data_IF_434472243786
#
_entry.id   IF_434472243786
#
_cell.length_a   1.000
_cell.length_b   1.000
_cell.length_c   1.000
_cell.angle_alpha   90.00
_cell.angle_beta   90.00
_cell.angle_gamma   90.00
#
_symmetry.space_group_name_H-M   'P 1'
#
loop_
_entity.id
_entity.type
_entity.pdbx_description
1 polymer ?
#
# COMPACT_ATOMS: atom_id res chain seq x y z
N UNK A 1 -14.42 22.07 -59.24
CA UNK A 1 -14.25 20.62 -58.96
C UNK A 1 -14.45 21.00 -57.70
N UNK A 2 -15.63 20.61 -56.92
CA UNK A 2 -15.56 20.47 -55.42
C UNK A 2 -14.72 18.79 -55.12
N UNK A 3 -14.06 18.36 -54.30
CA UNK A 3 -13.04 17.13 -53.57
C UNK A 3 -13.80 16.85 -52.09
N UNK A 4 -14.53 15.85 -52.21
CA UNK A 4 -14.76 15.39 -50.77
C UNK A 4 -13.33 14.38 -50.54
N UNK A 5 -13.51 14.80 -49.05
CA UNK A 5 -12.25 14.16 -48.54
C UNK A 5 -12.68 12.58 -48.20
N UNK A 6 -11.76 10.95 -48.10
CA UNK A 6 -12.24 10.15 -48.15
C UNK A 6 -12.96 9.71 -46.81
N UNK A 7 -12.56 10.66 -45.35
CA UNK A 7 -13.23 10.77 -44.31
C UNK A 7 -14.48 10.97 -44.83
N UNK A 8 -14.66 11.80 -45.33
CA UNK A 8 -16.42 12.67 -45.47
C UNK A 8 -17.10 11.40 -46.18
N UNK A 9 -16.25 10.90 -46.95
CA UNK A 9 -17.43 9.66 -47.85
C UNK A 9 -17.67 8.48 -46.62
N UNK A 10 -16.53 8.42 -46.15
CA UNK A 10 -16.53 7.33 -45.00
C UNK A 10 -18.14 7.23 -44.08
N UNK A 11 -17.83 8.26 -43.52
CA UNK A 11 -18.35 8.78 -42.12
C UNK A 11 -20.17 9.42 -42.86
N UNK A 12 -20.33 9.08 -43.82
CA UNK A 12 -21.88 10.26 -44.61
C UNK A 12 -21.91 8.66 -44.80
N UNK A 13 -21.74 7.19 -45.42
CA UNK A 13 -22.31 6.01 -45.18
C UNK A 13 -22.05 5.07 -44.20
N UNK A 14 -21.63 5.34 -43.19
CA UNK A 14 -21.84 4.94 -41.89
C UNK A 14 -23.29 5.41 -41.43
N UNK A 15 -23.71 6.62 -41.61
CA UNK A 15 -25.21 7.19 -41.02
C UNK A 15 -25.82 6.95 -41.58
N UNK A 16 -25.71 6.87 -43.25
CA UNK A 16 -26.64 6.25 -44.51
C UNK A 16 -27.24 4.81 -43.97
N UNK A 17 -26.47 3.62 -43.65
CA UNK A 17 -26.57 2.91 -43.23
C UNK A 17 -27.04 2.32 -41.84
N UNK A 18 -26.87 3.33 -41.18
CA UNK A 18 -27.85 3.17 -40.14
C UNK A 18 -26.97 2.74 -38.77
N UNK A 19 -25.43 2.65 -38.98
CA UNK A 19 -24.37 2.98 -37.67
C UNK A 19 -24.59 4.54 -37.21
N UNK A 20 -25.06 4.89 -36.35
CA UNK A 20 -24.50 6.49 -35.81
C UNK A 20 -23.43 5.98 -34.95
N UNK A 21 -21.98 6.49 -35.32
CA UNK A 21 -21.29 6.30 -34.32
C UNK A 21 -21.65 6.72 -33.06
N UNK A 22 -21.56 5.34 -32.10
CA UNK A 22 -21.56 6.11 -30.66
C UNK A 22 -20.67 6.67 -30.87
N UNK A 23 -20.54 7.70 -29.44
CA UNK A 23 -19.62 8.33 -29.33
C UNK A 23 -18.23 7.83 -29.41
N UNK A 24 -17.30 7.88 -29.54
CA UNK A 24 -15.62 7.12 -29.50
C UNK A 24 -15.14 6.69 -28.30
N UNK A 25 -16.07 5.38 -27.84
CA UNK A 25 -15.83 4.45 -26.95
C UNK A 25 -13.91 4.62 -27.00
N UNK A 26 -13.49 5.63 -26.84
CA UNK A 26 -12.21 5.30 -26.59
C UNK A 26 -11.73 4.12 -25.67
N UNK A 27 -11.70 3.26 -26.00
CA UNK A 27 -10.83 1.72 -24.99
C UNK A 27 -11.41 1.81 -23.92
N UNK A 28 -12.87 2.22 -23.13
CA UNK A 28 -13.07 0.84 -22.10
C UNK A 28 -12.80 -0.34 -21.97
N UNK A 29 -11.89 -0.64 -22.28
CA UNK A 29 -11.47 -1.82 -21.67
C UNK A 29 -11.57 -2.26 -20.56
N UNK A 30 -12.81 -2.50 -20.60
CA UNK A 30 -13.44 -3.68 -19.15
C UNK A 30 -12.31 -4.13 -18.97
N UNK A 31 -10.85 -3.40 -18.00
CA UNK A 31 -9.73 -3.92 -17.61
C UNK A 31 -10.53 -4.33 -15.88
N UNK A 32 -11.04 -4.79 -15.46
CA UNK A 32 -11.18 -5.16 -14.07
C UNK A 32 -10.35 -5.76 -14.25
N UNK A 33 -9.36 -6.57 -14.83
CA UNK A 33 -8.41 -7.21 -14.35
C UNK A 33 -7.09 -5.84 -13.80
N UNK A 34 -6.35 -6.77 -12.18
CA UNK A 34 -5.55 -5.56 -12.02
C UNK A 34 -4.51 -5.69 -12.61
N UNK A 35 -3.78 -5.14 -13.20
CA UNK A 35 -2.80 -4.54 -13.47
C UNK A 35 -1.63 -5.63 -12.98
N UNK A 36 -1.43 -6.63 -13.54
CA UNK A 36 -0.58 -7.73 -13.07
C UNK A 36 1.03 -5.89 -12.80
N UNK A 37 1.06 -5.63 -11.05
CA UNK A 37 2.19 -5.07 -10.73
C UNK A 37 3.41 -5.82 -11.10
N UNK A 38 4.25 -5.31 -12.41
CA UNK A 38 5.33 -6.14 -12.91
C UNK A 38 6.36 -5.98 -11.95
N UNK A 39 6.33 -6.58 -11.01
CA UNK A 39 7.68 -6.02 -9.29
C UNK A 39 8.90 -6.48 -10.38
N UNK A 40 9.64 -5.34 -10.35
CA UNK A 40 11.12 -5.18 -11.09
C UNK A 40 11.79 -5.92 -9.82
N UNK A 41 12.91 -6.48 -10.40
CA UNK A 41 13.94 -7.56 -9.50
C UNK A 41 14.43 -6.64 -8.36
N UNK A 42 14.83 -7.35 -7.55
CA UNK A 42 15.55 -6.53 -6.27
C UNK A 42 16.94 -5.60 -6.33
N UNK A 43 17.22 -5.40 -7.16
CA UNK A 43 18.75 -4.84 -7.82
C UNK A 43 17.84 -3.13 -8.78
N UNK A 44 17.26 -3.67 -9.51
CA UNK A 44 16.58 -2.68 -9.98
C UNK A 44 15.78 -1.31 -9.00
N UNK A 45 14.92 -2.04 -8.30
CA UNK A 45 14.41 -1.54 -7.22
C UNK A 45 14.94 -0.47 -6.32
N UNK A 46 16.64 -1.59 -5.93
CA UNK A 46 17.54 -0.66 -5.45
C UNK A 46 18.52 0.33 -6.19
N UNK A 47 18.42 0.23 -7.58
CA UNK A 47 18.57 1.74 -8.19
C UNK A 47 17.53 2.47 -8.33
N UNK A 48 16.54 2.48 -8.56
CA UNK A 48 15.34 3.40 -8.12
C UNK A 48 15.88 4.21 -7.18
N UNK A 49 16.18 3.51 -5.69
CA UNK A 49 16.56 3.66 -4.70
C UNK A 49 17.72 5.05 -4.56
N UNK A 50 18.58 4.15 -5.36
CA UNK A 50 20.19 4.89 -5.26
C UNK A 50 19.65 6.46 -6.55
N UNK A 51 18.62 6.43 -7.25
CA UNK A 51 18.74 7.83 -7.38
C UNK A 51 17.83 9.21 -6.77
N UNK A 52 17.19 8.56 -5.37
CA UNK A 52 16.85 9.71 -4.54
C UNK A 52 17.53 9.46 -2.81
N UNK A 53 17.95 8.77 -3.18
CA UNK A 53 18.77 8.54 -1.28
C UNK A 53 20.18 8.28 -1.71
N UNK A 54 21.00 9.33 -1.27
CA UNK A 54 22.61 9.09 -1.36
C UNK A 54 23.02 7.82 -0.13
N UNK A 55 23.79 6.86 -0.47
CA UNK A 55 24.47 6.08 0.53
C UNK A 55 23.31 4.78 0.83
N UNK A 56 23.32 4.41 2.04
CA UNK A 56 22.65 4.01 2.94
C UNK A 56 22.15 2.31 2.23
N UNK A 57 23.30 1.69 1.61
CA UNK A 57 22.90 1.11 0.78
C UNK A 57 22.87 -0.60 1.28
N UNK A 58 22.90 -0.68 2.60
CA UNK A 58 22.54 -2.16 3.10
C UNK A 58 21.03 -1.56 2.93
N UNK A 59 20.39 -0.92 3.42
CA UNK A 59 19.12 -0.26 3.76
C UNK A 59 18.02 -0.47 2.58
N UNK A 60 18.86 0.15 1.35
CA UNK A 60 17.97 -0.08 0.18
C UNK A 60 18.31 -1.56 -0.58
N UNK A 61 19.16 -1.80 -0.20
CA UNK A 61 19.09 -3.58 -0.87
C UNK A 61 18.10 -3.96 0.22
N UNK A 62 17.74 -4.64 1.81
CA UNK A 62 17.05 -4.73 2.37
C UNK A 62 15.57 -4.46 2.09
N UNK A 63 15.13 -3.14 1.86
CA UNK A 63 13.95 -2.67 1.41
C UNK A 63 13.66 -3.13 0.16
N UNK A 64 14.49 -3.45 -0.59
CA UNK A 64 14.32 -3.74 -2.22
C UNK A 64 13.71 -5.10 -2.07
N UNK A 65 14.63 -6.00 -1.08
CA UNK A 65 14.24 -7.62 -1.03
C UNK A 65 13.06 -7.65 -0.50
N UNK A 66 12.52 -7.14 0.94
CA UNK A 66 11.31 -7.31 1.32
C UNK A 66 9.80 -6.78 0.71
N UNK A 67 10.64 -5.64 -0.52
CA UNK A 67 8.89 -5.38 -0.98
C UNK A 67 8.75 -6.10 -2.37
N UNK A 68 9.88 -6.26 -3.09
CA UNK A 68 10.17 -8.22 -3.88
C UNK A 68 9.50 -9.01 -3.40
N UNK A 69 9.89 -9.49 -2.08
CA UNK A 69 9.01 -10.66 -1.80
C UNK A 69 7.54 -10.48 -1.14
N UNK A 70 7.36 -9.28 -0.74
CA UNK A 70 6.15 -8.75 -0.02
C UNK A 70 4.96 -9.11 -1.33
N UNK A 71 5.54 -8.63 -2.40
CA UNK A 71 4.46 -8.29 -3.50
C UNK A 71 4.53 -10.06 -4.76
N UNK A 72 5.39 -10.26 -4.44
CA UNK A 72 5.44 -11.65 -4.94
C UNK A 72 4.65 -12.99 -4.40
N UNK A 73 4.41 -12.38 -2.94
CA UNK A 73 3.63 -13.34 -2.23
C UNK A 73 2.14 -12.93 -2.79
N UNK A 74 1.72 -11.62 -2.64
CA UNK A 74 0.53 -11.07 -2.63
C UNK A 74 0.04 -11.61 -4.30
N UNK A 75 0.66 -11.20 -5.21
CA UNK A 75 0.42 -12.37 -6.66
C UNK A 75 0.69 -13.35 -6.34
N UNK A 76 1.24 -13.87 -6.11
CA UNK A 76 1.39 -15.52 -5.92
C UNK A 76 -0.06 -16.19 -4.88
N UNK A 77 -0.82 -15.48 -3.95
CA UNK A 77 -1.74 -15.84 -3.62
C UNK A 77 -3.16 -16.26 -4.33
N UNK A 78 -2.89 -15.75 -5.61
CA UNK A 78 -3.73 -16.25 -7.34
C UNK A 78 -3.32 -17.72 -8.05
N UNK A 79 -2.03 -17.79 -7.63
CA UNK A 79 -1.63 -19.08 -8.22
C UNK A 79 -1.56 -20.29 -7.60
N UNK A 80 -2.57 -20.96 -7.47
CA UNK A 80 -2.80 -22.30 -6.81
C UNK A 80 -1.92 -23.18 -7.31
N UNK A 81 -1.05 -23.97 -6.94
CA UNK A 81 0.36 -24.95 -6.65
C UNK A 81 1.60 -25.07 -6.01
N UNK A 82 1.91 -23.63 -4.93
CA UNK A 82 3.39 -24.35 -4.93
C UNK A 82 3.06 -24.45 -3.32
N UNK A 83 3.22 -24.83 -2.53
CA UNK A 83 3.08 -25.62 -1.08
C UNK A 83 4.28 -24.40 -0.01
N UNK A 84 4.73 -23.41 -0.45
CA UNK A 84 5.74 -22.65 0.15
C UNK A 84 5.19 -21.41 0.57
N UNK A 85 4.61 -21.39 2.17
CA UNK A 85 4.03 -20.64 2.80
C UNK A 85 5.26 -19.36 2.90
N UNK A 86 4.63 -18.43 1.83
CA UNK A 86 5.76 -16.88 2.30
C UNK A 86 4.94 -16.13 3.23
N UNK A 87 6.00 -15.84 4.20
CA UNK A 87 5.32 -14.93 5.63
C UNK A 87 5.48 -13.53 5.10
N UNK A 88 4.88 -12.57 5.73
CA UNK A 88 4.71 -11.23 5.71
C UNK A 88 5.98 -10.89 6.17
N UNK A 89 6.63 -10.07 5.07
CA UNK A 89 7.99 -9.24 5.26
C UNK A 89 7.91 -8.15 5.56
N UNK A 90 7.55 -7.67 7.43
CA UNK A 90 7.61 -6.89 8.10
C UNK A 90 9.42 -6.07 7.93
N UNK A 91 9.76 -4.65 7.96
CA UNK A 91 10.61 -4.03 7.88
C UNK A 91 11.44 -3.11 8.99
N UNK A 92 11.93 -3.40 9.53
CA UNK A 92 12.63 -2.20 10.83
C UNK A 92 13.90 -1.49 10.36
N UNK A 93 13.74 0.12 9.97
CA UNK A 93 15.05 0.61 10.05
C UNK A 93 15.50 1.51 10.71
N UNK A 94 16.58 1.32 11.01
CA UNK A 94 17.38 1.88 12.49
C UNK A 94 18.52 2.97 11.84
N UNK A 95 18.79 3.97 12.12
CA UNK A 95 19.52 4.57 11.77
C UNK A 95 18.80 6.09 12.69
N UNK A 96 20.19 6.85 12.39
CA UNK A 96 20.03 8.34 12.78
C UNK A 96 18.73 9.34 12.33
N UNK A 97 18.43 10.42 13.06
CA UNK A 97 17.80 11.51 12.23
C UNK A 97 18.05 11.60 11.14
N UNK A 98 17.51 12.70 10.09
CA UNK A 98 17.79 12.75 8.97
C UNK A 98 18.86 12.12 7.86
N UNK A 99 18.53 10.70 8.22
CA UNK A 99 19.06 9.45 7.29
C UNK A 99 18.53 9.55 5.85
N UNK A 100 17.03 9.60 5.89
CA UNK A 100 16.39 9.39 5.00
C UNK A 100 16.03 7.99 5.06
N UNK A 101 15.34 7.76 6.62
CA UNK A 101 14.40 6.63 6.49
C UNK A 101 13.03 6.58 6.04
N UNK A 102 12.53 7.82 5.79
CA UNK A 102 10.68 8.58 5.35
C UNK A 102 10.67 8.71 3.88
N UNK A 103 12.23 9.29 3.17
CA UNK A 103 12.27 9.38 2.41
C UNK A 103 12.21 7.81 1.24
N UNK A 104 12.94 6.82 2.08
CA UNK A 104 13.34 5.46 1.60
C UNK A 104 11.34 5.01 1.33
N UNK A 105 10.68 4.85 2.24
CA UNK A 105 9.21 5.14 2.32
C UNK A 105 8.62 5.07 1.46
N UNK A 106 8.74 7.00 1.15
CA UNK A 106 8.50 7.10 0.13
C UNK A 106 8.39 7.06 -1.57
N UNK A 107 9.72 6.95 -1.77
CA UNK A 107 10.49 6.89 -2.95
C UNK A 107 10.01 5.63 -3.15
N UNK A 108 10.14 4.36 -2.45
CA UNK A 108 9.52 3.41 -3.11
C UNK A 108 7.93 2.86 -3.11
N UNK A 109 7.02 3.67 -2.41
CA UNK A 109 5.64 3.49 -2.44
C UNK A 109 5.52 4.51 -3.76
N UNK A 110 5.80 5.72 -4.40
CA UNK A 110 5.97 6.66 -5.19
C UNK A 110 6.21 5.66 -6.76
N UNK A 111 7.16 4.86 -6.60
CA UNK A 111 7.61 4.10 -7.70
C UNK A 111 6.47 2.85 -7.91
N UNK A 112 5.83 2.02 -6.72
CA UNK A 112 5.17 1.34 -6.96
C UNK A 112 3.72 1.44 -7.51
N UNK A 113 3.47 2.86 -7.30
CA UNK A 113 2.15 3.56 -7.32
C UNK A 113 1.02 2.92 -6.54
N UNK A 114 1.49 2.24 -4.88
CA UNK A 114 0.55 2.22 -4.19
C UNK A 114 0.51 3.33 -3.11
N UNK A 115 -0.68 2.94 -2.65
CA UNK A 115 -0.90 3.94 -0.85
C UNK A 115 0.13 3.57 -0.11
N UNK A 116 0.76 4.74 0.46
CA UNK A 116 1.13 5.30 1.64
C UNK A 116 0.54 6.03 3.07
N UNK A 117 0.18 5.19 4.16
CA UNK A 117 0.20 5.73 5.52
C UNK A 117 1.43 6.10 6.03
N UNK A 118 1.76 7.35 6.63
CA UNK A 118 2.47 7.85 7.47
C UNK A 118 1.88 7.97 8.85
N UNK A 119 2.46 7.63 9.98
CA UNK A 119 2.37 7.43 11.15
C UNK A 119 3.18 7.38 12.60
N UNK A 120 3.26 8.61 13.32
CA UNK A 120 4.09 8.66 14.08
C UNK A 120 3.67 7.97 15.22
N UNK A 121 4.60 7.22 15.94
CA UNK A 121 4.63 6.36 16.95
C UNK A 121 4.15 7.25 18.39
N UNK A 122 4.54 8.69 18.37
CA UNK A 122 4.35 8.82 19.97
C UNK A 122 2.97 9.99 19.81
N UNK A 123 2.24 9.91 18.47
CA UNK A 123 1.03 10.36 19.08
C UNK A 123 -0.02 9.02 19.11
N UNK A 124 0.62 8.02 18.57
CA UNK A 124 -0.63 6.89 18.79
C UNK A 124 -0.90 6.48 20.31
N UNK A 125 -1.95 5.55 20.79
CA UNK A 125 -2.38 5.24 21.98
C UNK A 125 -3.61 4.52 21.90
N UNK A 126 -3.41 3.75 23.17
CA UNK A 126 -4.27 2.86 23.12
C UNK A 126 -5.81 2.93 23.02
N UNK A 127 -6.85 2.40 22.49
CA UNK A 127 -8.22 2.44 22.17
C UNK A 127 -9.10 3.01 23.66
N UNK A 128 -9.58 4.42 23.36
CA UNK A 128 -10.96 4.60 24.36
C UNK A 128 -9.78 5.59 25.09
N UNK A 129 -8.40 5.75 24.74
CA UNK A 129 -7.50 7.27 24.99
C UNK A 129 -7.70 8.78 24.45
N UNK A 130 -6.70 9.53 24.83
CA UNK A 130 -6.70 10.94 24.30
C UNK A 130 -5.25 10.71 22.87
N UNK A 131 -5.33 10.53 21.98
CA UNK A 131 -4.20 10.55 20.63
C UNK A 131 -5.34 9.36 19.69
N UNK A 132 -3.76 9.63 18.87
CA UNK A 132 -4.40 8.76 17.31
C UNK A 132 -4.60 7.22 17.84
N UNK A 133 -5.88 6.51 17.73
CA UNK A 133 -5.77 5.27 17.50
C UNK A 133 -5.16 3.93 16.94
N UNK A 134 -3.99 3.22 17.00
CA UNK A 134 -3.47 2.15 16.25
C UNK A 134 -4.11 2.08 14.83
N UNK A 135 -5.56 1.70 15.35
CA UNK A 135 -6.42 1.57 13.94
C UNK A 135 -6.80 2.74 12.70
N UNK A 136 -6.06 4.05 13.22
CA UNK A 136 -6.72 4.79 12.13
C UNK A 136 -5.46 4.90 11.36
N UNK A 137 -4.42 4.12 11.77
CA UNK A 137 -3.45 4.36 10.73
C UNK A 137 -3.52 3.50 9.34
N UNK A 138 -4.70 2.66 10.17
CA UNK A 138 -5.18 1.37 8.60
C UNK A 138 -6.19 2.86 7.68
N UNK A 139 -7.26 3.16 8.43
CA UNK A 139 -7.70 4.04 7.87
C UNK A 139 -7.46 5.05 7.12
N UNK A 140 -6.49 5.49 7.65
CA UNK A 140 -5.44 6.73 7.15
C UNK A 140 -4.78 5.78 5.16
N UNK A 141 -4.11 4.58 5.44
CA UNK A 141 -4.01 3.88 4.20
C UNK A 141 -5.28 3.79 3.02
N UNK A 142 -6.67 3.24 3.69
CA UNK A 142 -7.55 3.45 2.81
C UNK A 142 -8.01 4.77 2.12
N UNK A 143 -7.86 5.94 3.17
CA UNK A 143 -7.97 7.10 2.69
C UNK A 143 -6.73 7.74 1.37
N UNK A 144 -5.82 6.98 1.81
CA UNK A 144 -4.68 7.23 0.99
C UNK A 144 -5.02 6.25 -0.66
N UNK A 145 -6.59 5.15 -0.64
CA UNK A 145 -6.28 4.61 -1.53
C UNK A 145 -7.73 4.98 -2.51
N UNK A 146 -7.91 6.07 -1.75
CA UNK A 146 -9.43 6.45 -2.08
C UNK A 146 -10.38 5.97 -2.02
N UNK A 147 -10.55 5.04 -1.09
CA UNK A 147 -12.00 3.72 -0.40
C UNK A 147 -11.37 2.68 -1.19
N UNK A 148 -10.78 2.32 -1.95
CA UNK A 148 -10.36 1.13 -2.69
C UNK A 148 -9.33 0.46 -1.80
N UNK A 149 -10.19 -0.64 -1.26
CA UNK A 149 -9.78 -1.55 -0.25
C UNK A 149 -8.87 -2.74 -0.91
N UNK A 150 -8.95 -3.04 -2.09
CA UNK A 150 -7.86 -3.55 -2.48
C UNK A 150 -6.48 -3.22 -3.38
N UNK A 151 -6.78 -1.96 -3.25
CA UNK A 151 -5.56 -0.87 -3.49
C UNK A 151 -5.04 -1.23 -1.90
N UNK A 152 -5.83 -0.67 -1.06
CA UNK A 152 -4.73 0.05 0.26
C UNK A 152 -4.54 -1.85 0.85
N UNK A 153 -4.94 -2.89 0.54
CA UNK A 153 -4.16 -4.13 0.73
C UNK A 153 -2.83 -4.48 0.32
N UNK A 154 -2.50 -3.60 -0.66
CA UNK A 154 -1.57 -3.73 -1.04
C UNK A 154 -0.39 -2.19 -1.01
N UNK A 155 -1.05 -1.28 -0.13
CA UNK A 155 -0.28 -0.52 0.70
C UNK A 155 0.50 -0.64 1.87
N UNK A 156 1.30 0.65 1.70
CA UNK A 156 2.76 0.69 2.82
C UNK A 156 2.08 1.15 3.95
N UNK A 157 2.30 0.95 5.25
CA UNK A 157 2.03 1.75 6.37
C UNK A 157 3.85 1.91 6.79
N UNK A 158 4.01 3.09 7.09
CA UNK A 158 5.29 3.17 7.82
C UNK A 158 5.08 3.85 8.83
N UNK A 159 5.74 3.93 10.40
CA UNK A 159 5.75 3.99 11.20
C UNK A 159 7.21 4.45 11.71
N UNK A 160 6.90 6.08 12.40
CA UNK A 160 8.47 6.64 12.32
C UNK A 160 8.16 6.34 13.67
N UNK A 161 9.46 7.16 14.85
CA UNK A 161 9.60 7.26 16.14
C UNK A 161 9.05 5.72 17.09
N UNK A 162 9.23 4.90 16.44
CA UNK A 162 9.27 3.37 17.38
C UNK A 162 9.84 3.05 18.23
N UNK A 163 10.78 3.72 18.41
CA UNK A 163 12.26 4.03 19.30
C UNK A 163 11.36 4.37 20.80
N UNK A 164 10.34 5.31 20.63
CA UNK A 164 9.55 6.04 21.78
C UNK A 164 8.73 5.79 22.14
N UNK A 165 8.11 4.64 21.53
CA UNK A 165 7.20 3.34 22.24
C UNK A 165 7.47 2.26 23.19
N UNK A 166 8.77 2.30 22.99
CA UNK A 166 9.70 1.55 23.35
C UNK A 166 9.65 1.74 25.19
N UNK A 167 9.66 0.41 25.86
CA UNK A 167 9.40 1.09 27.39
C UNK A 167 10.78 0.96 27.55
N UNK A 168 11.17 2.11 29.11
CA UNK A 168 12.64 2.31 29.65
C UNK A 168 12.66 1.95 30.74
N UNK A 169 11.47 0.66 31.27
CA UNK A 169 12.01 0.07 31.98
C UNK A 169 11.20 -1.12 33.00
N UNK A 170 12.05 -2.44 33.45
CA UNK A 170 12.04 -3.60 33.86
C UNK A 170 11.04 -3.91 34.91
N UNK A 171 10.57 -2.59 35.34
CA UNK A 171 9.67 -2.78 36.39
C UNK A 171 8.19 -3.04 35.65
N UNK A 172 7.53 -3.54 36.48
CA UNK A 172 5.75 -3.46 35.70
C UNK A 172 5.15 -2.26 36.69
N UNK A 173 5.03 -1.34 35.53
CA UNK A 173 4.44 -0.03 36.39
C UNK A 173 2.65 -0.73 36.89
N UNK A 174 2.24 -0.94 37.97
CA UNK A 174 0.78 -1.33 38.24
C UNK A 174 0.17 -0.46 37.87
N UNK A 175 0.35 1.05 37.05
CA UNK A 175 -0.85 1.90 36.64
C UNK A 175 -0.61 1.42 35.36
N UNK A 176 -1.59 1.33 34.60
CA UNK A 176 -1.59 0.61 32.98
C UNK A 176 -1.21 1.99 32.34
N UNK A 177 0.03 0.87 31.47
CA UNK A 177 0.48 2.35 30.64
C UNK A 177 -0.62 2.23 29.48
N UNK A 178 -0.54 3.39 28.47
CA UNK A 178 -1.74 3.53 27.21
C UNK A 178 -0.93 4.33 26.52
N UNK A 179 0.31 4.62 26.01
CA UNK A 179 1.46 4.97 25.04
C UNK A 179 2.58 4.21 24.88
N UNK A 180 3.05 3.22 26.13
CA UNK A 180 4.22 2.34 25.55
C UNK A 180 3.16 0.91 24.89
N UNK A 181 3.61 -0.16 26.64
CA UNK A 181 2.91 -1.17 26.03
C UNK A 181 1.70 -1.20 25.51
N UNK A 182 0.71 -0.78 25.71
CA UNK A 182 -0.53 -0.78 24.92
C UNK A 182 -0.77 -0.65 23.40
N UNK A 183 0.28 0.61 22.74
CA UNK A 183 0.70 0.73 21.68
C UNK A 183 0.99 -0.40 21.46
N UNK A 184 2.40 -0.69 21.59
CA UNK A 184 2.75 -2.00 20.74
C UNK A 184 1.96 -3.50 20.78
N UNK A 185 1.14 -3.53 21.83
CA UNK A 185 -0.19 -4.93 22.04
C UNK A 185 -0.97 -4.37 20.15
N UNK A 186 -1.26 -3.09 20.48
CA UNK A 186 -2.07 -3.05 19.22
C UNK A 186 -1.53 -2.63 18.04
N UNK A 187 -0.20 -2.46 17.94
CA UNK A 187 0.82 -2.72 16.58
C UNK A 187 0.84 -4.14 16.14
N UNK A 188 1.02 -4.96 17.23
CA UNK A 188 1.32 -6.43 16.83
C UNK A 188 -0.01 -6.88 15.98
N UNK A 189 -1.30 -6.70 15.75
CA UNK A 189 -2.27 -7.12 15.73
C UNK A 189 -2.28 -6.69 13.95
N UNK A 190 -1.99 -5.37 13.62
CA UNK A 190 -1.61 -4.71 12.55
C UNK A 190 -0.34 -5.62 11.73
N UNK A 191 0.81 -6.33 12.60
CA UNK A 191 2.24 -7.10 11.71
C UNK A 191 1.78 -8.13 11.72
N UNK A 192 0.98 -8.72 12.86
CA UNK A 192 0.71 -10.32 12.27
C UNK A 192 -0.56 -10.85 11.37
N UNK A 193 -1.22 -9.49 10.92
CA UNK A 193 -2.59 -9.47 9.85
C UNK A 193 -3.70 -9.62 10.59
N UNK A 194 -4.84 -8.36 11.02
CA UNK A 194 -5.78 -8.66 11.44
C UNK A 194 -6.75 -7.90 10.69
N UNK A 195 -7.91 -8.12 11.03
CA UNK A 195 -9.17 -7.66 10.50
C UNK A 195 -9.69 -6.03 10.99
N UNK A 196 -9.33 -5.38 10.56
CA UNK A 196 -9.98 -3.98 11.11
C UNK A 196 -11.28 -3.59 11.30
N UNK A 197 -11.83 -4.15 12.51
CA UNK A 197 -13.26 -4.12 12.49
C UNK A 197 -13.80 -2.55 11.96
N UNK A 198 -13.02 -1.10 12.23
CA UNK A 198 -13.79 -0.19 12.04
C UNK A 198 -13.43 0.04 10.65
N UNK A 199 -13.15 -0.62 9.37
CA UNK A 199 -13.21 -0.70 8.24
C UNK A 199 -14.45 -1.60 7.65
N UNK A 200 -15.15 -1.98 8.42
CA UNK A 200 -15.78 -2.80 8.39
C UNK A 200 -17.07 -2.72 6.90
N UNK A 201 -17.53 -0.94 7.53
CA UNK A 201 -18.42 -0.73 6.70
C UNK A 201 -18.15 -0.13 5.67
N UNK A 202 -17.31 0.02 5.21
CA UNK A 202 -16.55 0.57 3.98
C UNK A 202 -16.37 -0.79 2.94
N UNK A 203 -16.17 -1.80 3.67
CA UNK A 203 -16.11 -3.62 3.35
C UNK A 203 -17.34 -4.12 2.50
N UNK A 204 -17.64 -4.40 1.22
CA UNK A 204 -18.86 -4.86 0.81
C UNK A 204 -19.47 -6.72 1.77
N UNK A 205 -20.06 -7.00 1.87
CA UNK A 205 -20.77 -7.90 3.10
C UNK A 205 -19.88 -9.47 2.98
N UNK A 206 -19.38 -9.77 1.15
CA UNK A 206 -18.58 -10.57 0.74
C UNK A 206 -17.27 -10.50 0.79
N UNK A 207 -17.06 -9.55 0.90
CA UNK A 207 -15.37 -9.28 1.24
C UNK A 207 -14.99 -8.95 2.89
N UNK A 208 -15.63 -8.87 3.71
CA UNK A 208 -15.52 -8.99 5.01
C UNK A 208 -14.82 -9.82 5.39
N UNK A 209 -14.32 -11.15 5.18
CA UNK A 209 -13.30 -11.90 5.97
C UNK A 209 -11.84 -11.98 4.65
N UNK A 210 -11.41 -10.48 4.07
CA UNK A 210 -10.36 -10.69 3.40
C UNK A 210 -9.07 -9.22 3.88
N UNK A 211 -9.92 -8.03 4.60
CA UNK A 211 -8.66 -7.27 4.72
C UNK A 211 -7.73 -7.61 5.57
N UNK A 212 -6.62 -8.20 5.15
CA UNK A 212 -5.18 -8.51 6.12
C UNK A 212 -4.46 -7.57 5.48
N UNK A 213 -4.27 -6.36 6.52
CA UNK A 213 -2.75 -5.34 6.12
C UNK A 213 -1.79 -6.17 6.64
#
# INVERSE_FOLDING_TARGET
NACICKACVTAANEIMNGNIPEETNVNKQNSNEPKEIKIKAPAELKKILDEYVVGQDRAKKVLSVAVYNHYKRIFRHNEINDDTELNKSNVLLIGPTGSGKTLLAQTISKYLDVPLAIADATSLTEAGYVGDDVENVVTRLVQAADGDIKKAERGIIFIDEIDKVARMSENRSITRDVSGEGVQQALLKIVEGAVVSKIMPMISPDERGAFYV
#
